data_IF_654420820984
#
_entry.id   IF_654420820984
#
_cell.length_a   1.000
_cell.length_b   1.000
_cell.length_c   1.000
_cell.angle_alpha   90.00
_cell.angle_beta   90.00
_cell.angle_gamma   90.00
#
_symmetry.space_group_name_H-M   'P 1'
#
loop_
_entity.id
_entity.type
_entity.pdbx_description
1 polymer ?
#
# COMPACT_ATOMS: atom_id res chain seq x y z
N UNK A 1 10.91 -29.64 15.50
CA UNK A 1 11.86 -30.70 15.22
C UNK A 1 13.03 -29.43 15.86
N UNK A 2 13.98 -29.74 16.15
CA UNK A 2 15.28 -29.54 16.51
C UNK A 2 16.21 -28.94 15.03
N UNK A 3 16.06 -27.96 14.28
CA UNK A 3 16.83 -27.30 13.47
C UNK A 3 17.97 -28.00 13.40
N UNK A 4 18.80 -28.03 12.34
CA UNK A 4 20.26 -28.38 12.51
C UNK A 4 20.56 -27.17 12.06
N UNK A 5 21.43 -26.69 13.39
CA UNK A 5 22.20 -25.34 13.59
C UNK A 5 23.18 -25.70 11.94
N UNK A 6 23.10 -24.42 11.61
CA UNK A 6 24.49 -24.64 10.62
C UNK A 6 25.53 -24.27 11.09
N UNK A 7 27.40 -24.50 10.73
CA UNK A 7 28.30 -24.26 11.34
C UNK A 7 28.40 -22.68 11.90
N UNK A 8 27.57 -22.28 11.79
CA UNK A 8 27.74 -20.36 11.55
C UNK A 8 26.83 -20.41 12.82
N UNK A 9 26.37 -21.02 13.37
CA UNK A 9 25.01 -21.22 14.38
C UNK A 9 23.95 -20.48 13.79
N UNK A 10 23.75 -20.33 12.76
CA UNK A 10 21.98 -19.69 12.18
C UNK A 10 21.49 -20.87 12.22
N UNK A 11 20.07 -20.80 12.63
CA UNK A 11 19.49 -22.00 12.09
C UNK A 11 18.96 -22.18 10.79
N UNK A 12 18.94 -23.30 10.15
CA UNK A 12 18.69 -23.98 8.94
C UNK A 12 17.28 -24.04 8.18
N UNK A 13 16.24 -23.31 9.59
CA UNK A 13 15.12 -23.73 9.07
C UNK A 13 14.81 -21.93 10.22
N UNK A 14 13.62 -21.41 10.28
CA UNK A 14 13.01 -20.55 10.73
C UNK A 14 11.76 -21.39 10.78
N UNK A 15 12.01 -21.29 12.91
CA UNK A 15 10.41 -21.86 13.63
C UNK A 15 9.38 -20.86 13.54
N UNK A 16 8.74 -20.73 12.30
CA UNK A 16 7.84 -19.37 12.18
C UNK A 16 6.75 -19.86 13.46
N UNK A 17 6.16 -21.40 13.95
CA UNK A 17 5.29 -21.71 14.39
C UNK A 17 5.49 -21.24 16.05
N UNK A 18 6.42 -21.03 16.28
CA UNK A 18 6.71 -20.64 18.04
C UNK A 18 8.06 -19.11 17.71
N UNK A 19 7.34 -18.23 17.58
CA UNK A 19 8.58 -16.97 17.10
C UNK A 19 8.48 -16.39 18.66
N UNK A 20 9.81 -16.14 18.77
CA UNK A 20 10.55 -15.37 20.32
C UNK A 20 9.94 -13.35 19.72
N UNK A 21 8.80 -13.07 20.52
CA UNK A 21 9.03 -12.07 20.62
C UNK A 21 10.17 -11.45 21.15
N UNK A 22 10.70 -10.40 20.36
CA UNK A 22 11.31 -9.02 21.02
C UNK A 22 11.42 -7.75 20.93
N UNK A 23 11.50 -6.76 21.40
CA UNK A 23 11.36 -5.31 21.43
C UNK A 23 11.78 -4.64 20.53
N UNK A 24 13.17 -5.09 19.93
CA UNK A 24 13.79 -4.60 18.84
C UNK A 24 14.66 -6.02 17.88
N UNK A 25 14.68 -5.75 16.50
CA UNK A 25 15.15 -7.11 16.06
C UNK A 25 17.03 -6.91 16.36
N UNK A 26 17.37 -8.40 16.90
CA UNK A 26 18.54 -7.70 17.38
C UNK A 26 19.63 -8.04 16.15
N UNK A 27 20.85 -6.73 16.05
CA UNK A 27 22.00 -5.87 15.75
C UNK A 27 23.00 -7.10 15.55
N UNK A 28 23.25 -7.60 16.51
CA UNK A 28 24.51 -8.60 16.96
C UNK A 28 23.83 -10.34 17.79
N UNK A 29 25.35 -10.10 17.59
CA UNK A 29 25.65 -12.16 18.34
C UNK A 29 25.44 -12.23 20.17
N UNK A 30 25.62 -11.13 20.59
CA UNK A 30 25.60 -11.26 22.10
C UNK A 30 24.81 -11.16 22.56
N UNK A 31 23.60 -10.82 22.13
CA UNK A 31 22.18 -10.35 23.02
C UNK A 31 21.59 -12.07 23.22
N UNK A 32 22.26 -12.69 24.52
CA UNK A 32 20.87 -13.72 25.00
C UNK A 32 19.56 -13.97 24.72
N UNK A 33 18.97 -14.26 23.83
CA UNK A 33 17.60 -14.98 23.55
C UNK A 33 16.75 -15.55 24.40
N UNK A 34 15.97 -15.83 25.27
CA UNK A 34 15.00 -16.94 25.35
C UNK A 34 14.27 -17.65 24.23
N UNK A 35 14.39 -18.83 24.00
CA UNK A 35 14.36 -19.31 22.58
C UNK A 35 13.57 -20.30 23.15
N UNK A 36 12.57 -20.83 22.55
CA UNK A 36 11.77 -22.14 23.27
C UNK A 36 12.51 -23.33 22.78
N UNK A 37 13.11 -24.11 23.52
CA UNK A 37 13.56 -25.75 23.70
C UNK A 37 13.17 -26.61 23.50
N UNK A 38 13.94 -27.72 23.58
CA UNK A 38 12.61 -28.79 23.14
C UNK A 38 12.04 -29.37 24.45
N UNK A 39 10.39 -29.26 24.11
CA UNK A 39 9.53 -29.66 24.30
C UNK A 39 9.79 -31.61 24.73
N UNK A 40 9.70 -31.17 26.36
CA UNK A 40 9.45 -32.94 26.60
C UNK A 40 7.84 -33.39 27.23
N UNK A 41 7.35 -34.26 26.16
CA UNK A 41 6.28 -34.61 26.58
C UNK A 41 6.36 -35.58 27.62
N UNK A 42 5.49 -36.08 28.69
CA UNK A 42 5.56 -37.51 29.59
C UNK A 42 4.14 -37.29 30.10
N UNK A 43 3.44 -38.74 29.30
CA UNK A 43 2.24 -39.61 29.10
C UNK A 43 2.34 -40.28 29.96
N UNK A 44 1.53 -40.03 31.34
CA UNK A 44 1.38 -40.48 32.28
C UNK A 44 -0.37 -41.04 32.33
N UNK A 45 -0.20 -42.37 32.02
CA UNK A 45 -1.34 -43.15 32.30
C UNK A 45 -2.06 -43.95 33.89
N UNK A 46 -3.31 -43.46 34.29
CA UNK A 46 -3.51 -43.90 35.46
C UNK A 46 -5.37 -44.52 35.62
N UNK A 47 -5.74 -45.37 35.92
CA UNK A 47 -6.87 -46.13 36.26
C UNK A 47 -7.08 -47.75 35.24
N UNK A 48 -7.61 -48.46 35.97
CA UNK A 48 -8.08 -49.48 35.72
C UNK A 48 -9.32 -49.38 34.64
N UNK A 49 -9.13 -50.25 33.51
CA UNK A 49 -10.27 -50.43 32.86
C UNK A 49 -11.66 -50.92 33.44
N UNK A 50 -12.53 -49.98 32.68
CA UNK A 50 -12.98 -49.00 31.02
C UNK A 50 -12.31 -47.88 31.17
N UNK A 51 -12.01 -47.15 32.19
CA UNK A 51 -11.78 -45.84 32.44
C UNK A 51 -10.07 -45.35 32.13
N UNK A 52 -9.32 -45.37 31.63
CA UNK A 52 -8.04 -45.12 31.80
C UNK A 52 -8.26 -43.41 31.50
N UNK A 53 -7.47 -42.72 32.77
CA UNK A 53 -6.82 -40.99 32.44
C UNK A 53 -5.63 -41.16 31.89
N UNK A 54 -5.52 -40.61 30.95
CA UNK A 54 -4.10 -39.85 30.51
C UNK A 54 -4.28 -38.89 30.41
N UNK A 55 -2.93 -38.08 31.38
CA UNK A 55 -2.08 -37.30 31.37
C UNK A 55 -1.07 -36.50 31.21
N UNK A 56 -1.32 -35.97 30.24
CA UNK A 56 0.10 -35.66 28.83
C UNK A 56 0.62 -34.17 29.68
N UNK A 57 1.23 -34.49 30.67
CA UNK A 57 2.20 -33.68 31.11
C UNK A 57 3.43 -32.78 29.70
N UNK A 58 3.57 -31.43 29.31
CA UNK A 58 3.98 -31.18 28.27
C UNK A 58 5.58 -30.00 29.16
N UNK A 59 6.28 -30.20 29.17
CA UNK A 59 7.28 -29.47 29.59
C UNK A 59 7.74 -28.73 28.68
N UNK A 60 7.33 -27.42 28.79
CA UNK A 60 8.53 -26.78 27.76
C UNK A 60 9.13 -26.02 28.51
N UNK A 61 10.61 -25.78 27.88
CA UNK A 61 11.80 -25.52 28.55
C UNK A 61 12.86 -24.57 27.88
N UNK A 62 12.92 -23.09 28.32
CA UNK A 62 13.16 -22.16 27.40
C UNK A 62 14.94 -22.09 27.76
N UNK A 63 15.16 -21.98 26.30
CA UNK A 63 16.68 -22.52 26.60
C UNK A 63 17.50 -21.23 25.88
N UNK A 64 18.25 -19.91 26.33
CA UNK A 64 19.37 -19.05 26.24
C UNK A 64 20.13 -19.75 24.55
N UNK A 65 19.56 -18.89 23.77
CA UNK A 65 20.67 -19.17 22.41
C UNK A 65 21.09 -17.50 22.18
N UNK A 66 22.34 -17.34 21.59
CA UNK A 66 22.86 -16.23 21.08
C UNK A 66 22.05 -15.82 20.39
N UNK A 67 21.99 -14.55 20.21
CA UNK A 67 21.04 -13.45 18.97
C UNK A 67 21.69 -14.07 17.61
N UNK A 68 21.50 -13.50 16.34
CA UNK A 68 22.34 -13.17 15.07
C UNK A 68 21.61 -12.36 14.62
N UNK A 69 22.00 -11.28 13.84
CA UNK A 69 21.86 -10.08 12.92
C UNK A 69 20.86 -10.36 12.24
N UNK A 70 20.09 -9.22 12.58
CA UNK A 70 18.50 -9.33 11.86
C UNK A 70 17.65 -8.59 11.24
N UNK A 71 17.52 -8.21 9.89
CA UNK A 71 16.22 -6.88 9.70
C UNK A 71 15.04 -7.00 10.11
N UNK A 72 14.62 -5.79 10.48
CA UNK A 72 13.07 -5.66 10.81
C UNK A 72 12.87 -5.43 9.54
N UNK A 73 11.80 -6.40 9.20
CA UNK A 73 10.36 -6.71 8.34
C UNK A 73 9.07 -6.43 8.42
N UNK A 74 8.43 -5.23 7.63
CA UNK A 74 7.21 -4.66 8.14
C UNK A 74 6.97 -4.52 9.50
N UNK A 75 8.01 -4.32 10.20
CA UNK A 75 7.44 -4.11 11.71
C UNK A 75 6.67 -4.91 12.83
N UNK A 76 6.73 -6.14 12.21
CA UNK A 76 6.51 -7.60 12.50
C UNK A 76 7.34 -8.67 12.78
N UNK A 77 8.39 -8.69 11.87
CA UNK A 77 8.77 -9.94 11.77
C UNK A 77 11.11 -9.33 11.76
N UNK A 78 11.83 -9.68 12.87
CA UNK A 78 12.94 -10.12 12.27
C UNK A 78 13.27 -11.09 12.00
N UNK A 79 14.17 -11.02 10.39
CA UNK A 79 14.56 -12.03 9.29
C UNK A 79 16.21 -11.86 9.29
N UNK A 80 16.59 -12.80 9.64
CA UNK A 80 18.29 -13.04 9.38
C UNK A 80 18.82 -12.19 8.18
N UNK A 81 19.84 -11.18 8.78
CA UNK A 81 20.39 -10.07 7.57
C UNK A 81 21.51 -11.38 6.95
N UNK A 82 21.27 -11.80 6.08
CA UNK A 82 22.55 -13.05 5.40
C UNK A 82 23.21 -12.60 4.55
N UNK A 83 23.47 -11.36 4.07
CA UNK A 83 24.38 -10.75 3.43
C UNK A 83 25.60 -10.54 3.82
N UNK A 84 25.57 -10.32 5.31
CA UNK A 84 26.62 -9.40 6.34
C UNK A 84 26.98 -11.16 6.53
N UNK A 85 27.35 -12.24 6.85
CA UNK A 85 27.23 -13.08 7.48
C UNK A 85 28.74 -14.21 6.07
N UNK A 86 28.86 -13.70 5.14
CA UNK A 86 30.02 -14.31 3.92
C UNK A 86 28.99 -15.95 3.85
N UNK A 87 27.59 -16.22 3.99
CA UNK A 87 26.62 -17.39 3.60
C UNK A 87 26.57 -17.85 2.58
N UNK A 88 27.38 -18.52 1.32
CA UNK A 88 27.07 -19.01 0.46
C UNK A 88 25.36 -19.92 0.16
N UNK A 89 24.55 -18.83 0.06
CA UNK A 89 22.96 -19.18 0.07
C UNK A 89 21.85 -17.98 0.45
N UNK A 90 21.99 -17.02 0.72
CA UNK A 90 21.29 -15.85 0.58
C UNK A 90 19.93 -16.14 -0.09
N UNK A 91 19.92 -16.76 -0.63
CA UNK A 91 18.41 -17.10 -1.44
C UNK A 91 17.30 -17.91 -1.06
N UNK A 92 18.06 -19.24 -0.32
CA UNK A 92 17.37 -20.14 -0.56
C UNK A 92 16.13 -20.10 0.94
N UNK A 93 16.77 -19.59 1.47
CA UNK A 93 16.00 -19.51 3.34
C UNK A 93 14.77 -18.53 2.71
N UNK A 94 15.56 -17.53 2.53
CA UNK A 94 14.57 -15.89 2.25
C UNK A 94 13.52 -16.26 0.83
N UNK A 95 13.64 -16.48 -0.19
CA UNK A 95 13.14 -17.56 -1.24
C UNK A 95 11.65 -18.71 -0.29
N UNK A 96 12.14 -19.24 0.30
CA UNK A 96 11.59 -20.55 1.21
C UNK A 96 10.41 -19.38 2.09
N UNK A 97 10.84 -18.18 2.85
CA UNK A 97 10.01 -17.33 3.80
C UNK A 97 9.46 -16.82 2.71
N UNK A 98 9.90 -15.62 2.11
CA UNK A 98 9.26 -14.90 0.69
C UNK A 98 8.34 -15.14 0.16
N UNK A 99 8.82 -16.62 -0.59
CA UNK A 99 7.88 -17.05 -2.22
C UNK A 99 6.61 -17.43 -1.57
N UNK A 100 5.75 -17.42 -2.84
CA UNK A 100 4.19 -17.64 -2.59
C UNK A 100 3.96 -18.45 -1.52
N UNK A 101 4.37 -19.85 -1.51
CA UNK A 101 3.93 -20.54 -0.60
C UNK A 101 5.14 -20.28 0.66
N UNK A 102 5.68 -19.62 0.81
CA UNK A 102 6.12 -19.03 2.23
C UNK A 102 5.09 -17.83 3.37
N UNK A 103 4.96 -18.41 4.98
CA UNK A 103 4.48 -17.92 5.55
C UNK A 103 4.15 -16.11 5.39
N UNK A 104 5.77 -16.01 5.12
CA UNK A 104 5.58 -14.53 5.11
C UNK A 104 4.94 -13.84 3.65
N UNK A 105 5.53 -14.85 2.40
CA UNK A 105 5.61 -14.08 0.91
C UNK A 105 3.87 -14.40 0.78
N UNK A 106 2.84 -15.07 1.61
CA UNK A 106 1.69 -15.20 1.33
C UNK A 106 1.17 -13.44 0.75
N UNK A 107 0.43 -13.42 -0.24
CA UNK A 107 -0.43 -12.31 -0.56
C UNK A 107 -1.36 -11.87 0.40
N UNK A 108 -1.96 -12.95 1.57
CA UNK A 108 -2.64 -12.34 2.28
C UNK A 108 -2.04 -12.07 3.25
N UNK A 109 -0.96 -12.77 3.41
CA UNK A 109 -0.17 -12.24 5.02
C UNK A 109 0.30 -10.61 4.90
N UNK A 110 0.95 -10.24 3.21
CA UNK A 110 1.50 -9.13 3.07
C UNK A 110 0.15 -7.82 3.17
N UNK A 111 -1.06 -8.40 2.75
CA UNK A 111 -2.05 -7.63 3.23
C UNK A 111 -2.32 -6.98 4.13
N UNK A 112 -2.31 -8.10 4.78
CA UNK A 112 -2.88 -7.79 6.68
C UNK A 112 -1.70 -7.37 7.11
N UNK A 113 -0.60 -7.07 7.11
CA UNK A 113 0.68 -6.49 7.25
C UNK A 113 1.07 -5.57 6.87
N UNK A 114 0.78 -4.81 5.61
CA UNK A 114 0.52 -3.75 4.97
C UNK A 114 -0.54 -2.45 5.70
N UNK A 115 -2.07 -3.12 6.19
CA UNK A 115 -3.19 -2.43 7.09
C UNK A 115 -2.90 -2.01 8.37
N UNK A 116 -1.93 -3.20 9.09
CA UNK A 116 -1.34 -2.90 9.93
C UNK A 116 -0.60 -2.13 10.33
N UNK A 117 0.64 -1.57 9.32
CA UNK A 117 1.49 -0.33 8.67
C UNK A 117 0.68 0.68 8.81
N UNK A 118 -0.55 0.69 8.26
CA UNK A 118 -1.25 1.85 7.94
C UNK A 118 -1.72 2.51 9.10
N UNK A 119 -1.82 1.63 9.95
CA UNK A 119 -2.37 2.01 11.87
C UNK A 119 -1.07 2.81 12.67
N UNK A 120 -0.21 1.73 12.02
CA UNK A 120 1.21 2.65 13.05
C UNK A 120 1.57 3.67 12.50
N UNK A 121 1.16 4.12 11.01
CA UNK A 121 1.96 5.52 10.21
C UNK A 121 0.63 6.24 10.37
N UNK A 122 -0.59 6.22 11.42
CA UNK A 122 -1.31 7.37 10.90
C UNK A 122 -1.24 8.71 11.38
N UNK A 123 0.08 8.76 12.16
CA UNK A 123 0.37 10.42 12.59
C UNK A 123 1.08 10.85 11.17
N UNK A 124 1.65 9.97 9.98
CA UNK A 124 2.29 10.75 8.79
C UNK A 124 1.38 10.41 7.84
N UNK A 125 0.10 9.88 8.40
CA UNK A 125 -0.83 10.10 6.69
C UNK A 125 -1.61 11.76 7.18
N UNK A 126 -1.85 11.68 8.75
CA UNK A 126 -2.42 12.86 8.75
C UNK A 126 -1.48 14.12 8.52
N UNK A 127 -0.22 14.27 8.45
CA UNK A 127 0.84 15.11 8.13
C UNK A 127 0.96 14.84 6.61
N UNK A 128 0.71 14.05 5.90
CA UNK A 128 0.67 14.04 4.30
C UNK A 128 -0.69 14.33 3.88
N UNK A 129 -1.87 14.41 4.74
CA UNK A 129 -3.42 14.99 4.45
C UNK A 129 -2.96 16.69 4.41
N UNK A 130 -2.56 16.72 5.88
CA UNK A 130 -2.65 18.71 5.65
C UNK A 130 -1.67 19.29 4.73
N UNK A 131 -0.08 18.15 4.22
CA UNK A 131 0.43 19.06 3.63
C UNK A 131 -0.50 19.50 2.00
N UNK A 132 -0.96 17.70 1.64
CA UNK A 132 -1.83 17.99 0.36
C UNK A 132 -2.78 18.73 0.16
N UNK A 133 -3.45 18.81 1.53
CA UNK A 133 -4.65 20.27 1.31
C UNK A 133 -3.92 21.79 0.86
N UNK A 134 -2.71 21.54 1.44
CA UNK A 134 -2.00 22.98 1.55
C UNK A 134 -1.22 22.76 0.49
N UNK A 135 -0.86 21.90 -0.60
CA UNK A 135 -0.36 22.08 -1.55
C UNK A 135 -1.17 22.25 -2.88
N UNK A 136 -2.95 21.75 -2.75
CA UNK A 136 -4.00 21.66 -2.79
C UNK A 136 -4.32 23.24 -2.81
N UNK A 137 -3.84 23.80 -2.46
CA UNK A 137 -4.75 25.91 -2.08
C UNK A 137 -3.50 26.24 -2.90
N UNK A 138 -2.11 25.79 -2.41
CA UNK A 138 -1.28 26.38 -3.13
C UNK A 138 -1.00 26.21 -4.79
N UNK A 139 -1.94 25.83 -5.07
CA UNK A 139 -2.10 25.04 -6.50
C UNK A 139 -2.98 26.22 -7.26
N UNK A 140 -4.22 25.78 -6.43
CA UNK A 140 -5.50 26.80 -6.80
C UNK A 140 -5.02 28.37 -6.84
N UNK A 141 -3.94 28.95 -5.70
CA UNK A 141 -3.34 30.35 -5.78
C UNK A 141 -2.52 30.51 -6.69
N UNK A 142 -1.84 29.67 -7.45
CA UNK A 142 -0.70 29.79 -8.32
C UNK A 142 -1.88 29.68 -9.91
N UNK A 143 -3.03 28.90 -9.99
CA UNK A 143 -3.82 29.09 -11.24
C UNK A 143 -4.49 30.34 -11.23
N UNK A 144 -4.93 30.69 -10.25
CA UNK A 144 -5.31 32.25 -10.18
C UNK A 144 -4.46 33.46 -10.71
N UNK A 145 -3.01 33.35 -10.11
CA UNK A 145 -2.15 34.03 -10.44
C UNK A 145 -1.33 34.43 -11.58
N UNK A 146 -0.77 32.56 -12.20
CA UNK A 146 -0.14 32.68 -13.41
C UNK A 146 -0.02 31.40 -13.78
N UNK A 147 -1.49 31.21 -14.24
CA UNK A 147 -2.24 29.70 -14.87
C UNK A 147 -1.37 29.37 -15.94
N UNK A 148 -0.96 30.36 -16.79
CA UNK A 148 -0.17 29.67 -18.10
C UNK A 148 1.24 29.25 -17.69
N UNK A 149 2.00 30.17 -17.18
CA UNK A 149 3.50 29.54 -16.08
C UNK A 149 3.00 28.19 -15.73
N UNK A 150 2.20 28.25 -15.02
CA UNK A 150 1.99 26.60 -14.28
C UNK A 150 1.70 25.72 -15.18
N UNK A 151 0.78 25.90 -16.10
CA UNK A 151 0.45 24.63 -17.08
C UNK A 151 1.70 24.35 -18.26
N UNK A 152 2.27 25.30 -18.30
CA UNK A 152 3.57 25.41 -19.20
C UNK A 152 4.76 24.41 -18.61
N UNK A 153 4.98 24.78 -17.32
CA UNK A 153 5.88 24.96 -16.27
C UNK A 153 5.58 22.72 -15.71
N UNK A 154 4.30 22.63 -15.25
CA UNK A 154 3.69 21.33 -15.12
C UNK A 154 4.52 20.07 -16.32
N UNK A 155 3.46 20.69 -17.96
CA UNK A 155 4.16 19.55 -19.12
C UNK A 155 5.72 19.81 -19.33
N UNK A 156 6.32 20.77 -19.77
CA UNK A 156 7.86 20.81 -19.59
C UNK A 156 8.55 19.83 -18.60
N UNK A 157 7.97 19.91 -17.17
CA UNK A 157 8.56 19.23 -15.91
C UNK A 157 7.94 17.56 -16.59
N UNK A 158 7.07 17.33 -16.64
CA UNK A 158 6.08 15.74 -16.86
C UNK A 158 7.48 15.46 -18.25
N UNK A 159 7.53 16.11 -19.43
CA UNK A 159 8.44 15.75 -20.82
C UNK A 159 9.66 15.31 -20.13
N UNK A 160 10.32 16.78 -19.70
CA UNK A 160 12.02 16.95 -19.11
C UNK A 160 12.29 15.30 -18.28
N UNK A 161 11.38 15.35 -17.13
CA UNK A 161 11.69 14.08 -16.50
C UNK A 161 11.56 13.12 -17.08
N UNK A 162 10.08 12.93 -17.89
CA UNK A 162 10.51 11.40 -18.86
C UNK A 162 11.62 11.00 -19.86
N UNK A 163 12.15 12.27 -20.47
CA UNK A 163 13.35 12.47 -21.00
C UNK A 163 15.14 11.67 -20.01
N UNK A 164 14.75 12.45 -18.70
CA UNK A 164 15.86 12.00 -17.62
C UNK A 164 15.55 10.81 -17.52
N UNK A 165 14.82 10.25 -17.06
CA UNK A 165 14.48 8.92 -16.58
C UNK A 165 14.69 7.91 -17.51
N UNK A 166 14.49 8.16 -19.09
CA UNK A 166 14.69 7.57 -20.02
C UNK A 166 16.35 7.48 -20.56
N UNK A 167 16.65 8.90 -20.55
CA UNK A 167 18.26 8.89 -20.16
C UNK A 167 19.41 7.87 -19.29
N UNK A 168 18.51 7.91 -18.13
CA UNK A 168 19.38 7.51 -16.72
C UNK A 168 19.33 5.76 -17.51
N UNK A 169 17.70 5.61 -17.49
CA UNK A 169 17.90 3.79 -17.91
C UNK A 169 18.78 3.40 -19.12
N UNK A 170 18.93 4.56 -20.18
CA UNK A 170 19.42 3.49 -21.32
C UNK A 170 21.50 4.23 -21.09
N UNK A 171 21.73 4.72 -20.70
CA UNK A 171 23.33 4.81 -20.20
C UNK A 171 23.69 3.84 -19.46
N UNK A 172 23.24 2.78 -18.89
CA UNK A 172 24.05 1.19 -18.97
C UNK A 172 24.27 0.83 -19.87
N UNK A 173 23.29 0.96 -20.88
CA UNK A 173 24.00 0.26 -22.24
C UNK A 173 25.12 1.11 -22.88
N UNK A 174 25.63 2.15 -22.66
CA UNK A 174 26.82 2.47 -22.92
C UNK A 174 28.16 2.95 -22.11
N UNK A 175 27.69 2.82 -20.33
CA UNK A 175 28.78 2.28 -19.32
C UNK A 175 29.61 1.17 -19.56
N UNK A 176 31.01 1.23 -19.42
CA UNK A 176 31.51 -0.09 -19.50
C UNK A 176 32.36 0.05 -17.97
N UNK A 177 33.26 -0.91 -17.36
CA UNK A 177 34.10 -1.23 -16.25
C UNK A 177 33.19 -0.84 -14.97
N UNK A 178 34.25 0.11 -14.26
CA UNK A 178 33.86 0.49 -12.75
C UNK A 178 32.66 1.78 -12.78
N UNK A 179 32.49 2.28 -13.42
CA UNK A 179 31.33 3.33 -13.82
C UNK A 179 30.11 2.37 -14.29
N UNK A 180 29.91 1.08 -14.96
CA UNK A 180 28.99 -0.05 -15.07
C UNK A 180 28.59 -0.12 -13.71
N UNK A 181 29.54 -0.87 -12.95
CA UNK A 181 29.15 -1.56 -11.79
C UNK A 181 28.89 -0.44 -10.68
N UNK A 182 29.10 0.90 -10.79
CA UNK A 182 28.62 2.50 -9.79
C UNK A 182 27.15 2.17 -9.71
N UNK A 183 26.69 2.47 -11.29
CA UNK A 183 25.37 2.39 -11.61
C UNK A 183 24.57 1.20 -11.82
N UNK A 184 24.80 0.14 -11.64
CA UNK A 184 23.97 -1.33 -11.51
C UNK A 184 23.69 -1.33 -9.98
N UNK A 185 24.86 -0.81 -9.31
CA UNK A 185 24.44 -1.24 -7.62
C UNK A 185 23.33 0.02 -7.33
N UNK A 186 23.13 1.16 -7.75
CA UNK A 186 22.13 2.00 -7.80
C UNK A 186 20.77 1.73 -8.39
N UNK A 187 20.89 1.04 -9.62
CA UNK A 187 19.73 0.89 -10.37
C UNK A 187 18.82 -0.39 -9.39
N UNK A 188 17.87 -0.48 -8.86
CA UNK A 188 16.67 -1.27 -8.36
C UNK A 188 16.42 -2.31 -9.30
N UNK A 189 16.71 -1.86 -10.82
CA UNK A 189 16.09 -3.02 -11.55
C UNK A 189 16.61 -4.51 -11.57
N UNK A 190 18.80 -4.01 -11.57
CA UNK A 190 19.66 -4.76 -11.31
C UNK A 190 19.30 -5.62 -9.98
N UNK A 191 19.38 -5.12 -8.80
CA UNK A 191 19.15 -5.36 -7.45
C UNK A 191 17.56 -6.67 -7.36
N UNK A 192 16.78 -6.38 -7.82
CA UNK A 192 16.08 -7.55 -7.93
C UNK A 192 15.71 -8.30 -9.38
N UNK A 193 16.07 -8.24 -10.71
CA UNK A 193 15.77 -9.41 -11.56
C UNK A 193 17.41 -9.89 -11.97
N UNK A 194 17.36 -10.69 -12.84
CA UNK A 194 18.80 -11.15 -13.45
C UNK A 194 19.51 -10.28 -14.31
N UNK A 195 20.70 -10.13 -14.13
CA UNK A 195 21.12 -9.15 -15.26
C UNK A 195 20.76 -9.29 -16.54
N UNK A 196 20.28 -10.14 -17.09
CA UNK A 196 19.96 -10.12 -18.72
C UNK A 196 18.65 -9.84 -18.70
N UNK A 197 17.83 -9.76 -18.01
CA UNK A 197 16.31 -9.62 -17.66
C UNK A 197 16.08 -8.05 -17.33
N UNK A 198 17.13 -7.74 -16.32
CA UNK A 198 17.28 -6.23 -15.87
C UNK A 198 17.65 -5.26 -16.73
N UNK A 199 18.37 -5.79 -17.51
CA UNK A 199 19.07 -5.15 -19.32
C UNK A 199 18.33 -4.88 -20.22
N UNK A 200 17.19 -5.86 -20.52
CA UNK A 200 16.12 -6.04 -21.19
C UNK A 200 14.94 -5.00 -21.03
N UNK A 201 14.54 -5.03 -19.27
CA UNK A 201 13.65 -4.10 -18.96
C UNK A 201 14.33 -2.94 -18.97
N UNK A 202 15.21 -2.39 -18.31
CA UNK A 202 15.89 -1.52 -18.52
C UNK A 202 15.32 -0.55 -19.57
N UNK A 203 16.46 -1.18 -20.97
CA UNK A 203 16.14 -0.74 -21.94
C UNK A 203 14.82 -0.49 -22.78
N UNK A 204 13.74 -1.25 -22.15
CA UNK A 204 12.57 -1.25 -22.65
C UNK A 204 11.89 0.07 -22.03
N UNK A 205 11.90 0.31 -20.92
CA UNK A 205 11.50 1.52 -20.24
C UNK A 205 12.20 2.36 -20.44
N UNK A 206 13.51 2.41 -20.51
CA UNK A 206 14.01 3.96 -20.91
C UNK A 206 14.05 4.66 -22.21
N UNK A 207 13.40 3.26 -23.29
CA UNK A 207 13.43 3.53 -24.45
C UNK A 207 11.57 4.27 -24.43
N UNK A 208 10.60 3.64 -24.14
CA UNK A 208 9.59 3.44 -24.18
C UNK A 208 9.23 5.42 -23.22
N UNK A 209 10.04 5.98 -22.22
CA UNK A 209 9.56 6.74 -21.02
C UNK A 209 10.47 8.00 -22.18
N UNK A 210 11.47 7.88 -22.95
CA UNK A 210 12.23 9.16 -23.70
C UNK A 210 11.52 9.02 -24.80
N UNK A 211 10.89 8.05 -25.53
CA UNK A 211 9.84 8.49 -26.70
C UNK A 211 9.05 9.14 -26.27
N UNK A 212 7.67 8.54 -25.04
CA UNK A 212 6.99 9.31 -24.63
C UNK A 212 7.10 11.01 -24.30
N UNK A 213 8.37 11.16 -23.51
CA UNK A 213 8.70 12.53 -23.16
C UNK A 213 9.30 13.38 -24.21
N UNK A 214 9.80 12.87 -25.70
CA UNK A 214 9.66 13.68 -27.07
C UNK A 214 8.68 13.59 -27.42
N UNK A 215 7.94 12.76 -27.49
CA UNK A 215 5.91 12.75 -28.41
C UNK A 215 5.48 13.78 -27.78
N UNK A 216 5.71 14.03 -25.87
CA UNK A 216 4.75 15.46 -24.87
C UNK A 216 5.79 16.69 -25.26
N UNK A 217 7.20 16.67 -25.59
CA UNK A 217 7.62 17.81 -26.03
C UNK A 217 6.72 18.24 -27.54
N UNK A 218 7.19 17.28 -28.09
CA UNK A 218 6.62 18.11 -29.42
C UNK A 218 5.04 18.18 -29.77
N UNK A 219 4.32 17.09 -29.27
CA UNK A 219 2.92 17.74 -29.18
C UNK A 219 2.67 19.29 -27.96
N UNK A 220 3.42 19.32 -27.14
CA UNK A 220 3.07 20.39 -26.41
C UNK A 220 3.84 21.68 -27.57
N UNK A 221 4.37 21.78 -28.38
CA UNK A 221 5.25 22.80 -29.79
C UNK A 221 3.99 23.08 -30.51
N UNK A 222 3.45 21.77 -30.79
CA UNK A 222 2.15 21.79 -32.17
C UNK A 222 1.01 22.10 -31.44
N UNK A 223 0.94 21.80 -30.32
CA UNK A 223 -0.61 22.19 -29.92
C UNK A 223 -1.02 23.35 -28.87
N UNK A 224 -0.41 24.73 -29.26
CA UNK A 224 0.31 25.82 -28.53
C UNK A 224 -1.06 26.13 -28.58
N UNK A 225 -1.88 26.37 -29.81
CA UNK A 225 -3.21 27.19 -29.96
C UNK A 225 -4.33 26.34 -28.93
N UNK A 226 -4.24 25.06 -28.91
CA UNK A 226 -5.12 24.13 -28.48
C UNK A 226 -4.73 24.32 -26.45
N UNK A 227 -3.96 24.62 -26.04
CA UNK A 227 -3.40 25.04 -24.65
C UNK A 227 -3.42 26.34 -24.59
N UNK A 228 -3.87 27.68 -25.13
CA UNK A 228 -3.72 28.29 -25.30
C UNK A 228 -5.53 28.61 -25.36
N UNK A 229 -6.44 27.81 -25.79
CA UNK A 229 -7.84 27.54 -25.55
C UNK A 229 -7.91 27.47 -24.59
N UNK A 230 -7.40 25.86 -23.88
CA UNK A 230 -7.81 25.59 -22.60
C UNK A 230 -7.54 26.54 -21.45
N UNK A 231 -6.26 27.42 -21.61
CA UNK A 231 -6.04 28.51 -20.46
C UNK A 231 -7.14 29.35 -20.56
N UNK A 232 -7.65 29.84 -21.25
CA UNK A 232 -8.79 31.27 -21.59
C UNK A 232 -10.19 30.30 -20.63
N UNK A 233 -9.92 29.11 -20.92
CA UNK A 233 -11.24 28.16 -20.07
C UNK A 233 -10.84 27.94 -18.55
N UNK A 234 -9.35 28.08 -18.00
CA UNK A 234 -9.36 28.12 -17.04
C UNK A 234 -9.18 29.48 -16.44
N UNK A 235 -9.48 30.41 -16.64
CA UNK A 235 -10.04 32.42 -16.30
C UNK A 235 -10.88 31.78 -15.66
N UNK A 236 -12.02 32.13 -16.56
CA UNK A 236 -13.23 32.26 -15.65
C UNK A 236 -13.98 30.91 -14.69
N UNK A 237 -13.08 29.63 -14.80
CA UNK A 237 -13.56 28.82 -13.97
C UNK A 237 -12.29 29.18 -12.58
N UNK A 238 -11.60 29.92 -12.29
CA UNK A 238 -10.59 30.47 -11.17
C UNK A 238 -12.08 31.76 -10.96
N UNK A 239 -12.21 32.29 -11.62
CA UNK A 239 -13.07 33.73 -11.42
C UNK A 239 -14.96 33.00 -10.60
N UNK A 240 -15.31 31.66 -11.14
CA UNK A 240 -15.90 31.48 -10.58
C UNK A 240 -15.65 30.74 -8.95
N UNK A 241 -14.64 29.91 -9.20
CA UNK A 241 -14.03 29.43 -7.58
C UNK A 241 -13.72 30.55 -6.56
N UNK A 242 -13.37 31.80 -7.04
CA UNK A 242 -12.64 32.59 -6.59
C UNK A 242 -13.80 33.74 -5.79
N UNK A 243 -15.03 34.23 -6.71
CA UNK A 243 -16.63 34.61 -6.34
C UNK A 243 -17.30 33.81 -5.04
N UNK A 244 -16.88 32.28 -4.71
CA UNK A 244 -17.49 31.16 -4.12
C UNK A 244 -16.69 30.64 -3.29
N UNK A 245 -16.25 32.02 -1.92
CA UNK A 245 -15.18 31.19 -1.14
C UNK A 245 -15.89 29.92 -0.61
N UNK A 246 -17.26 29.25 -0.35
CA UNK A 246 -17.32 28.26 0.24
C UNK A 246 -17.03 27.42 -1.26
N UNK A 247 -16.88 27.24 -2.46
CA UNK A 247 -16.11 26.25 -3.22
C UNK A 247 -14.26 26.28 -2.54
N UNK A 248 -13.65 27.12 -2.46
CA UNK A 248 -12.07 26.90 -1.64
C UNK A 248 -12.34 26.28 -0.76
N UNK A 249 -13.31 25.59 0.18
CA UNK A 249 -13.42 24.38 0.98
C UNK A 249 -13.79 23.15 0.56
N UNK A 250 -14.21 23.04 -0.77
CA UNK A 250 -14.41 21.97 -1.38
C UNK A 250 -13.53 20.73 -1.01
N UNK A 251 -12.20 21.43 -1.45
CA UNK A 251 -11.45 20.16 -1.52
C UNK A 251 -11.09 19.55 -0.15
N UNK A 252 -11.16 20.84 0.81
CA UNK A 252 -10.76 19.96 2.02
C UNK A 252 -12.07 19.10 3.06
N UNK A 253 -12.95 19.60 2.33
CA UNK A 253 -14.49 18.95 2.89
C UNK A 253 -14.69 17.49 1.99
N UNK A 254 -14.34 17.48 1.01
CA UNK A 254 -14.32 16.11 0.01
C UNK A 254 -12.61 15.61 0.84
N UNK A 255 -11.97 15.76 0.95
CA UNK A 255 -10.43 15.20 1.87
C UNK A 255 -11.16 14.55 3.24
N UNK A 256 -11.49 15.56 3.95
CA UNK A 256 -12.19 14.92 5.19
C UNK A 256 -13.56 13.59 5.01
N UNK A 257 -14.01 13.49 3.98
CA UNK A 257 -14.89 12.64 3.84
C UNK A 257 -14.80 11.52 3.30
N UNK A 258 -13.70 11.74 2.62
CA UNK A 258 -12.96 10.14 2.01
C UNK A 258 -12.07 9.65 3.38
N UNK A 259 -11.52 11.10 4.00
CA UNK A 259 -10.70 10.15 5.37
C UNK A 259 -11.59 9.60 6.09
N UNK A 260 -13.12 9.91 6.44
CA UNK A 260 -14.29 9.35 7.49
C UNK A 260 -14.42 7.85 6.63
N UNK A 261 -14.78 8.14 5.35
CA UNK A 261 -15.76 6.99 4.55
C UNK A 261 -14.70 6.03 4.84
N UNK A 262 -13.06 6.20 3.93
CA UNK A 262 -11.95 5.26 4.50
C UNK A 262 -11.70 4.36 5.58
N UNK A 263 -11.91 5.25 6.63
CA UNK A 263 -11.64 4.22 8.21
C UNK A 263 -12.70 3.98 8.22
N UNK A 264 -14.07 4.39 8.18
CA UNK A 264 -14.86 3.28 8.32
C UNK A 264 -15.02 1.80 7.69
N UNK A 265 -14.81 2.36 6.12
CA UNK A 265 -14.22 1.09 5.32
C UNK A 265 -13.28 0.37 5.82
N UNK A 266 -11.96 0.57 6.18
CA UNK A 266 -11.21 0.16 6.91
C UNK A 266 -10.72 -0.41 7.91
N UNK A 267 -12.28 0.05 9.13
CA UNK A 267 -12.91 -0.46 10.11
C UNK A 267 -13.45 -1.65 10.03
N UNK A 268 -14.55 -1.66 8.83
CA UNK A 268 -15.61 -3.04 8.70
C UNK A 268 -14.50 -3.91 7.82
N UNK A 269 -13.44 -3.52 7.06
CA UNK A 269 -12.66 -4.67 6.78
C UNK A 269 -11.93 -4.80 7.48
N UNK A 270 -11.48 -4.61 8.96
CA UNK A 270 -10.63 -5.43 9.79
C UNK A 270 -11.94 -6.08 10.91
N UNK A 271 -13.15 -5.91 10.31
CA UNK A 271 -13.74 -6.56 11.49
C UNK A 271 -14.18 -7.44 10.19
N UNK A 272 -14.12 -7.75 8.86
CA UNK A 272 -14.51 -8.85 8.38
C UNK A 272 -13.65 -10.05 8.57
N UNK A 273 -12.19 -9.32 8.59
CA UNK A 273 -11.01 -10.16 8.41
C UNK A 273 -10.82 -10.65 10.10
N UNK A 274 -11.12 -10.19 11.02
CA UNK A 274 -11.71 -10.91 12.17
C UNK A 274 -13.02 -12.30 12.52
N UNK A 275 -13.14 -12.22 11.58
CA UNK A 275 -14.41 -13.60 11.39
C UNK A 275 -13.51 -14.78 10.80
N UNK A 276 -12.16 -14.94 10.19
CA UNK A 276 -11.22 -15.79 10.17
C UNK A 276 -10.97 -17.44 10.86
N UNK A 277 -11.73 -18.35 10.88
CA UNK A 277 -11.08 -19.40 11.41
C UNK A 277 -9.94 -19.66 11.70
N UNK A 278 -9.71 -20.09 13.35
CA UNK A 278 -9.08 -20.50 13.81
C UNK A 278 -8.42 -21.94 13.89
N UNK A 279 -7.86 -22.56 13.31
CA UNK A 279 -7.69 -24.02 13.17
C UNK A 279 -6.95 -24.11 14.32
N UNK A 280 -6.79 -25.49 14.94
CA UNK A 280 -5.92 -25.89 16.08
C UNK A 280 -5.12 -26.10 15.15
N UNK A 281 -3.84 -26.16 15.00
CA UNK A 281 -2.36 -26.79 14.62
C UNK A 281 -2.83 -27.68 15.87
N UNK A 282 -2.34 -29.22 14.90
CA UNK A 282 -1.99 -30.81 15.68
C UNK A 282 -0.35 -30.75 15.62
N UNK A 283 0.39 -31.09 16.62
CA UNK A 283 1.28 -31.26 16.89
C UNK A 283 1.79 -33.08 17.12
N UNK A 284 2.49 -33.51 16.50
CA UNK A 284 2.79 -34.65 16.49
C UNK A 284 3.65 -35.20 16.91
N UNK A 285 3.21 -35.27 18.49
CA UNK A 285 4.86 -35.96 19.53
C UNK A 285 4.63 -37.13 19.85
N UNK A 286 5.57 -38.04 19.35
CA UNK A 286 5.50 -39.32 19.76
C UNK A 286 4.63 -40.22 19.19
N UNK A 287 3.73 -39.80 18.28
CA UNK A 287 2.86 -40.81 17.55
C UNK A 287 1.43 -40.56 17.99
N UNK A 288 1.38 -39.58 19.22
CA UNK A 288 0.25 -38.60 19.34
C UNK A 288 0.01 -37.50 18.97
N UNK A 289 -1.14 -37.12 18.53
CA UNK A 289 -1.29 -35.79 18.17
C UNK A 289 -1.78 -34.76 19.01
N UNK A 290 -0.98 -34.27 19.74
CA UNK A 290 -1.16 -33.08 20.79
C UNK A 290 -1.60 -31.39 20.16
N UNK A 291 -3.20 -31.22 20.60
CA UNK A 291 -3.33 -29.81 19.47
C UNK A 291 -3.80 -28.77 20.44
N UNK A 292 -3.36 -27.61 19.69
CA UNK A 292 -4.28 -26.31 20.56
C UNK A 292 -2.56 -25.55 21.13
N UNK A 293 -1.79 -25.60 20.85
CA UNK A 293 -0.28 -25.15 21.11
C UNK A 293 -0.21 -23.99 20.33
N UNK A 294 -0.73 -24.25 19.35
CA UNK A 294 -0.71 -23.23 17.70
C UNK A 294 -1.46 -23.02 17.24
N UNK A 295 -2.47 -21.90 17.07
CA UNK A 295 -3.93 -21.83 15.96
C UNK A 295 -2.91 -21.09 14.71
N UNK A 296 -3.41 -22.20 13.50
CA UNK A 296 -3.31 -21.09 12.42
C UNK A 296 -4.39 -20.33 11.93
N UNK A 297 -4.35 -19.13 11.69
CA UNK A 297 -5.51 -18.78 10.62
C UNK A 297 -5.35 -18.93 9.28
N UNK A 298 -6.79 -19.93 9.27
CA UNK A 298 -7.53 -20.07 8.16
C UNK A 298 -8.24 -19.38 7.61
N UNK A 299 -8.55 -18.97 5.80
CA UNK A 299 -9.80 -18.29 5.44
C UNK A 299 -10.20 -19.18 4.65
N UNK A 300 -11.46 -19.52 4.69
CA UNK A 300 -12.41 -20.72 4.11
C UNK A 300 -12.72 -19.71 2.67
N UNK A 301 -12.91 -20.55 1.72
CA UNK A 301 -13.38 -19.74 0.80
C UNK A 301 -14.41 -18.89 0.60
N UNK A 302 -15.61 -19.19 1.53
CA UNK A 302 -16.83 -18.31 1.60
C UNK A 302 -15.94 -16.49 2.50
N UNK A 303 -15.25 -16.78 3.29
CA UNK A 303 -14.52 -15.42 3.49
C UNK A 303 -13.77 -14.80 2.84
N UNK A 304 -13.21 -15.56 2.04
CA UNK A 304 -12.24 -14.82 0.54
C UNK A 304 -13.44 -14.27 -0.52
N UNK A 305 -14.53 -14.64 -0.42
CA UNK A 305 -15.46 -14.10 -1.61
C UNK A 305 -16.28 -13.20 -0.57
N UNK A 306 -16.49 -12.94 0.95
CA UNK A 306 -17.05 -12.21 1.47
C UNK A 306 -16.01 -10.67 1.06
N UNK A 307 -14.55 -11.11 1.89
CA UNK A 307 -13.58 -9.87 1.52
C UNK A 307 -13.39 -9.23 0.33
N UNK A 308 -13.79 -9.96 -1.33
CA UNK A 308 -13.62 -9.57 -2.36
C UNK A 308 -14.91 -9.08 -2.75
N UNK A 309 -16.02 -9.31 -2.35
CA UNK A 309 -17.35 -8.23 -2.18
C UNK A 309 -17.53 -6.81 -1.66
N UNK A 310 -16.78 -7.11 -0.56
CA UNK A 310 -16.44 -6.21 0.74
C UNK A 310 -15.86 -5.31 0.46
N UNK A 311 -14.56 -5.07 -0.94
CA UNK A 311 -13.48 -4.49 -1.24
C UNK A 311 -14.30 -3.61 -2.63
N UNK A 312 -14.95 -4.43 -3.12
CA UNK A 312 -15.88 -4.16 -4.57
C UNK A 312 -16.45 -3.13 -4.13
N UNK A 313 -17.82 -3.31 -3.08
CA UNK A 313 -18.23 -1.84 -2.15
C UNK A 313 -17.96 -1.15 -1.94
N UNK A 314 -16.56 -1.22 -0.85
CA UNK A 314 -15.86 -0.21 -0.32
C UNK A 314 -15.38 0.91 -1.29
N UNK A 315 -14.72 0.09 -2.72
CA UNK A 315 -14.60 0.87 -4.17
C UNK A 315 -15.84 1.85 -4.66
N UNK A 316 -16.91 1.20 -4.56
CA UNK A 316 -17.76 1.54 -5.08
C UNK A 316 -18.46 3.14 -4.52
N UNK A 317 -18.36 2.58 -3.15
CA UNK A 317 -18.51 3.99 -1.87
C UNK A 317 -17.73 5.09 -1.90
N UNK A 318 -16.37 4.68 -2.45
CA UNK A 318 -15.12 6.18 -2.42
C UNK A 318 -15.52 6.76 -3.74
N UNK A 319 -15.86 5.61 -4.83
CA UNK A 319 -16.61 6.66 -6.04
C UNK A 319 -17.59 7.22 -6.23
N UNK A 320 -18.62 6.80 -5.11
CA UNK A 320 -19.71 7.38 -4.65
C UNK A 320 -19.42 9.31 -4.17
N UNK A 321 -18.37 8.73 -3.41
CA UNK A 321 -18.00 10.39 -2.50
C UNK A 321 -17.07 10.86 -3.95
N UNK A 322 -16.50 10.90 -4.28
CA UNK A 322 -16.07 11.58 -5.63
C UNK A 322 -16.99 11.43 -6.75
N UNK A 323 -18.43 11.10 -7.08
CA UNK A 323 -19.46 11.57 -8.12
C UNK A 323 -20.45 12.87 -7.35
N UNK A 324 -20.81 12.61 -6.00
CA UNK A 324 -21.27 13.29 -5.16
C UNK A 324 -20.03 14.62 -5.48
N UNK A 325 -18.80 14.68 -5.11
CA UNK A 325 -17.72 16.07 -4.72
C UNK A 325 -18.12 16.67 -6.53
N UNK A 326 -18.50 16.05 -7.47
CA UNK A 326 -18.44 16.56 -8.97
C UNK A 326 -19.47 17.21 -8.86
N UNK A 327 -20.38 16.44 -8.73
CA UNK A 327 -22.05 17.15 -8.40
C UNK A 327 -22.02 18.24 -8.06
N UNK A 328 -21.69 18.55 -6.78
CA UNK A 328 -21.19 19.64 -6.26
C UNK A 328 -21.11 20.96 -6.84
N UNK A 329 -20.09 20.67 -7.04
CA UNK A 329 -18.78 21.74 -7.93
C UNK A 329 -19.87 21.90 -9.20
N UNK A 330 -20.31 21.10 -9.86
CA UNK A 330 -21.17 21.20 -10.88
C UNK A 330 -22.46 22.19 -10.53
N UNK A 331 -22.93 21.86 -9.38
CA UNK A 331 -24.21 22.76 -9.17
C UNK A 331 -24.37 24.08 -8.75
N UNK A 332 -22.62 24.19 -8.06
CA UNK A 332 -22.23 25.33 -7.48
C UNK A 332 -21.78 26.30 -8.73
N UNK A 333 -21.24 25.70 -10.11
CA UNK A 333 -21.12 26.17 -11.08
C UNK A 333 -22.05 26.87 -11.79
N UNK A 334 -22.93 25.59 -11.91
CA UNK A 334 -24.27 26.11 -12.50
C UNK A 334 -25.10 27.65 -12.18
N UNK A 335 -25.01 27.44 -10.53
CA UNK A 335 -25.77 28.33 -9.76
C UNK A 335 -25.52 29.73 -10.17
N UNK A 336 -23.67 29.88 -10.05
CA UNK A 336 -23.29 30.83 -9.54
C UNK A 336 -23.66 31.64 -11.51
N UNK A 337 -23.28 30.65 -12.61
CA UNK A 337 -23.33 30.95 -13.85
C UNK A 337 -24.95 31.70 -14.24
N UNK A 338 -26.25 31.29 -13.72
CA UNK A 338 -27.25 31.68 -14.24
C UNK A 338 -27.88 32.66 -13.35
N UNK A 339 -27.27 32.60 -12.10
CA UNK A 339 -27.84 34.08 -10.89
C UNK A 339 -27.35 35.08 -11.39
N UNK A 340 -28.51 36.24 -11.40
CA UNK A 340 -28.17 37.83 -11.71
C UNK A 340 -27.52 38.20 -10.71
N UNK A 341 -25.95 38.95 -11.02
CA UNK A 341 -25.06 38.93 -9.92
C UNK A 341 -24.07 39.94 -10.85
N UNK A 342 -24.11 41.38 -9.56
CA UNK A 342 -22.87 42.02 -10.00
C UNK A 342 -21.34 41.33 -9.78
N UNK A 343 -20.86 41.95 -10.47
CA UNK A 343 -19.61 41.47 -10.85
C UNK A 343 -18.76 40.95 -9.61
N UNK A 344 -17.88 40.27 -9.36
CA UNK A 344 -17.42 39.36 -8.33
C UNK A 344 -18.48 38.76 -7.48
N UNK A 345 -19.04 38.89 -7.50
CA UNK A 345 -20.33 38.23 -6.53
C UNK A 345 -20.66 36.60 -6.56
N UNK A 346 -21.17 36.08 -5.87
CA UNK A 346 -21.67 34.67 -5.89
C UNK A 346 -22.78 34.69 -5.14
N UNK A 347 -23.33 33.25 -5.23
CA UNK A 347 -24.79 32.66 -4.41
C UNK A 347 -23.96 32.38 -3.05
N UNK A 348 -24.68 32.67 -2.22
CA UNK A 348 -24.15 32.35 -0.79
C UNK A 348 -24.42 30.57 -0.44
N UNK A 349 -23.41 29.98 0.06
CA UNK A 349 -23.27 28.65 0.39
C UNK A 349 -23.61 27.73 -0.64
N UNK A 350 -23.70 27.90 -1.66
CA UNK A 350 -23.99 26.75 -3.11
C UNK A 350 -23.59 25.41 -2.82
N UNK A 351 -22.27 25.48 -1.61
CA UNK A 351 -22.08 24.39 -1.61
C UNK A 351 -23.24 23.08 -0.72
N UNK A 352 -23.42 23.57 0.43
CA UNK A 352 -23.84 22.86 1.44
C UNK A 352 -25.91 22.21 0.48
N UNK A 353 -26.07 23.71 -0.05
CA UNK A 353 -26.98 23.56 -1.08
C UNK A 353 -26.98 22.41 -2.24
N UNK A 354 -25.57 22.33 -2.83
CA UNK A 354 -26.06 21.06 -3.75
C UNK A 354 -25.26 19.67 -2.97
N UNK A 355 -25.05 19.73 -1.76
CA UNK A 355 -24.87 18.48 -0.79
C UNK A 355 -26.27 17.87 -0.43
N UNK A 356 -27.07 18.87 -0.32
CA UNK A 356 -28.39 18.54 0.42
C UNK A 356 -28.78 18.27 -0.90
N UNK A 357 -29.03 18.66 -2.23
CA UNK A 357 -29.68 18.13 -3.36
C UNK A 357 -29.28 17.06 -4.21
N UNK A 358 -28.06 16.93 -3.83
CA UNK A 358 -27.46 15.64 -3.80
C UNK A 358 -27.84 14.16 -3.87
N UNK A 359 -27.99 14.56 -2.45
CA UNK A 359 -28.30 13.38 -1.37
C UNK A 359 -29.92 13.14 -1.66
N UNK A 360 -30.83 14.15 -1.30
CA UNK A 360 -32.26 13.92 -1.43
C UNK A 360 -33.12 13.57 -3.00
N UNK A 361 -32.50 14.40 -3.90
CA UNK A 361 -32.54 14.21 -5.16
C UNK A 361 -31.85 13.37 -6.25
N UNK A 362 -30.56 13.22 -5.60
CA UNK A 362 -29.74 12.85 -7.52
C UNK A 362 -29.19 11.51 -6.36
N UNK A 363 -28.98 11.05 -5.26
CA UNK A 363 -28.49 10.17 -4.71
C UNK A 363 -28.62 8.25 -5.37
N UNK A 364 -29.55 8.00 -5.94
CA UNK A 364 -29.90 6.74 -6.74
C UNK A 364 -29.37 7.36 -8.18
N UNK A 365 -29.53 8.28 -9.08
CA UNK A 365 -28.32 8.51 -10.28
C UNK A 365 -26.87 8.69 -9.90
N UNK A 366 -26.36 9.33 -8.78
CA UNK A 366 -24.84 9.80 -8.32
C UNK A 366 -24.39 8.35 -8.11
N UNK A 367 -25.19 6.69 -7.61
CA UNK A 367 -24.77 5.66 -6.85
C UNK A 367 -24.71 4.91 -8.44
N UNK A 368 -25.56 4.66 -9.27
CA UNK A 368 -25.61 4.05 -10.09
C UNK A 368 -24.09 5.07 -11.11
N UNK A 369 -23.76 5.92 -11.55
CA UNK A 369 -22.83 6.90 -12.24
C UNK A 369 -21.32 6.38 -11.41
N UNK A 370 -21.43 6.50 -10.09
CA UNK A 370 -19.88 5.46 -9.30
C UNK A 370 -19.86 4.09 -9.70
N UNK A 371 -20.98 3.49 -9.91
CA UNK A 371 -20.99 2.20 -9.87
C UNK A 371 -20.31 1.71 -11.50
N UNK A 372 -21.19 2.53 -12.53
CA UNK A 372 -20.32 2.70 -13.69
C UNK A 372 -18.86 3.14 -13.98
N UNK A 373 -18.57 4.30 -13.28
CA UNK A 373 -16.98 4.99 -13.46
C UNK A 373 -16.36 3.10 -12.85
N UNK A 374 -16.49 2.48 -11.49
CA UNK A 374 -15.92 1.71 -11.11
C UNK A 374 -15.42 0.10 -12.34
N UNK A 375 -17.11 -0.01 -12.63
CA UNK A 375 -17.00 -1.41 -13.91
C UNK A 375 -16.02 -1.11 -14.70
N UNK A 376 -16.33 0.37 -15.21
CA UNK A 376 -15.89 0.96 -16.76
C UNK A 376 -14.39 1.19 -16.78
N UNK A 377 -13.55 1.70 -15.52
CA UNK A 377 -12.53 2.37 -15.19
C UNK A 377 -11.60 1.55 -15.40
N UNK A 378 -11.61 -0.02 -15.60
CA UNK A 378 -10.36 -0.66 -15.87
C UNK A 378 -10.25 -0.76 -17.01
N UNK A 379 -11.33 -0.22 -18.15
CA UNK A 379 -11.32 -0.15 -19.67
C UNK A 379 -10.60 0.86 -20.28
N UNK A 380 -10.51 1.99 -19.21
CA UNK A 380 -10.18 3.28 -19.90
C UNK A 380 -8.84 3.76 -19.53
#
# INVERSE_FOLDING_TARGET
GAGTLLQSGVPSALDLQFPTCVSECPGDTQTGMACLGIERVQVDESGDKPYVTEMTTITESTVKQSSYPTVELGGLYCIPRLSDMDLPGDDELTVSLMGNSGPVGNGWVRLTGAIGGLHRSWIVVGWAMVMAIGLGYGYLYLLKKQARWLVLGTLLTVAGGLIIIGLYYLIGSVLSGGSFEAWENVNLLYRQFDEQTATSISRALGLASLCSGVVLLVFTYFCQEAITTALRCVEPACECIFAMPSMLMQPAIEAVLKLIMGAFLLSGFTWLLSTAHMDPDFIKLKGEEVGGLTRSLSFPFTSKVMAVYYTFGALWLMELTNAMSQFVISYSVILWYYTPKPKGYGPHIPLVRGFIVGIVFHLGSLALGAFLLLVCAPVR
#
